data_IF_535756863820
#
_entry.id   IF_535756863820
#
_cell.length_a   1.000
_cell.length_b   1.000
_cell.length_c   1.000
_cell.angle_alpha   90.00
_cell.angle_beta   90.00
_cell.angle_gamma   90.00
#
_symmetry.space_group_name_H-M   'P 1'
#
loop_
_entity.id
_entity.type
_entity.pdbx_description
1 polymer ?
#
# COMPACT_ATOMS: atom_id res chain seq x y z
N UNK A 1 -29.81 2.11 1.86
CA UNK A 1 -28.95 1.42 1.39
C UNK A 1 -27.86 0.73 2.47
N UNK A 2 -27.88 -0.30 3.28
CA UNK A 2 -27.14 -0.80 4.10
C UNK A 2 -25.64 -0.24 4.32
N UNK A 3 -25.15 0.46 4.89
CA UNK A 3 -23.78 0.69 5.13
C UNK A 3 -22.90 -0.44 5.14
N UNK A 4 -21.84 -0.44 4.06
CA UNK A 4 -21.14 -1.83 4.14
C UNK A 4 -20.25 -2.53 5.74
N UNK A 5 -20.28 -3.52 5.90
CA UNK A 5 -20.89 -4.05 7.25
C UNK A 5 -19.19 -4.24 7.02
N UNK A 6 -18.80 -3.34 8.19
CA UNK A 6 -17.35 -2.93 8.78
C UNK A 6 -16.85 -4.29 9.67
N UNK A 7 -15.42 -4.01 9.40
CA UNK A 7 -14.28 -5.71 9.98
C UNK A 7 -13.78 -5.10 11.58
N UNK A 8 -14.29 -5.67 12.46
CA UNK A 8 -14.05 -5.25 14.19
C UNK A 8 -12.10 -5.62 13.75
N UNK A 9 -11.48 -4.59 14.05
CA UNK A 9 -9.87 -4.39 13.74
C UNK A 9 -9.25 -5.23 15.09
N UNK A 10 -10.25 -5.42 16.24
CA UNK A 10 -9.36 -6.70 16.75
C UNK A 10 -9.31 -8.29 16.18
N UNK A 11 -10.22 -8.33 15.21
CA UNK A 11 -10.17 -10.17 14.75
C UNK A 11 -9.12 -9.92 14.30
N UNK A 12 -8.24 -9.26 13.15
CA UNK A 12 -6.74 -8.87 12.61
C UNK A 12 -6.11 -9.59 13.19
N UNK A 13 -5.73 -11.28 13.38
CA UNK A 13 -4.53 -11.90 14.09
C UNK A 13 -3.39 -11.57 13.35
N UNK A 14 -2.22 -11.15 13.99
CA UNK A 14 -1.12 -10.95 13.12
C UNK A 14 -0.71 -9.35 12.44
N UNK A 15 -1.83 -8.70 12.39
CA UNK A 15 -1.66 -7.31 12.40
C UNK A 15 -1.20 -6.44 13.32
N UNK A 16 -0.26 -6.05 13.31
CA UNK A 16 0.09 -4.80 14.61
C UNK A 16 -0.34 -3.66 14.79
N UNK A 17 -0.46 -2.91 15.86
CA UNK A 17 -1.68 -1.89 15.72
C UNK A 17 -0.44 -0.55 14.84
N UNK A 18 1.01 -0.97 14.78
CA UNK A 18 2.12 -0.16 14.21
C UNK A 18 1.46 -0.06 12.42
N UNK A 19 1.07 -1.32 12.08
CA UNK A 19 0.34 -1.60 10.43
C UNK A 19 -0.56 -0.96 10.26
N UNK A 20 -1.55 -0.59 11.45
CA UNK A 20 -2.62 0.28 11.23
C UNK A 20 -2.56 1.78 11.34
N UNK A 21 -1.55 1.89 12.29
CA UNK A 21 -0.83 3.23 11.78
C UNK A 21 -0.05 4.09 10.54
N UNK A 22 0.35 3.16 10.34
CA UNK A 22 1.16 3.04 8.47
C UNK A 22 0.01 3.10 7.49
N UNK A 23 -0.91 2.48 7.82
CA UNK A 23 -2.13 2.29 6.85
C UNK A 23 -2.92 3.72 7.14
N UNK A 24 -3.33 4.12 8.30
CA UNK A 24 -4.09 5.42 8.32
C UNK A 24 -3.40 6.92 7.74
N UNK A 25 -1.51 6.79 7.62
CA UNK A 25 -1.22 7.63 7.44
C UNK A 25 -1.18 8.31 6.00
N UNK A 26 -0.80 6.72 4.90
CA UNK A 26 -1.27 6.76 3.93
C UNK A 26 -2.44 6.84 3.12
N UNK A 27 -3.72 6.40 4.57
CA UNK A 27 -5.00 7.01 3.33
C UNK A 27 -5.08 8.43 3.85
N UNK A 28 -4.39 8.65 4.94
CA UNK A 28 -4.54 10.53 5.13
C UNK A 28 -4.08 11.21 4.00
N UNK A 29 -2.94 10.69 3.57
CA UNK A 29 -1.95 11.47 2.19
C UNK A 29 -2.80 11.18 1.21
N UNK A 30 -2.70 10.23 0.99
CA UNK A 30 -4.31 10.11 -0.86
C UNK A 30 -5.40 10.71 -0.62
N UNK A 31 -6.17 10.78 0.38
CA UNK A 31 -7.54 11.65 0.73
C UNK A 31 -7.02 12.99 0.59
N UNK A 32 -5.83 13.63 0.27
CA UNK A 32 -5.34 14.94 0.16
C UNK A 32 -5.53 15.63 -1.30
N UNK A 33 -6.33 16.93 -1.59
CA UNK A 33 -6.20 17.31 -3.11
C UNK A 33 -4.70 17.63 -3.32
N UNK A 34 -3.74 17.83 -2.58
CA UNK A 34 -2.55 18.26 -2.82
C UNK A 34 -1.44 16.60 -2.35
N UNK A 35 -2.03 15.59 -2.19
CA UNK A 35 -1.22 14.23 -1.92
C UNK A 35 -0.56 13.83 -2.91
N UNK A 36 0.86 13.50 -1.96
CA UNK A 36 2.22 13.03 -2.62
C UNK A 36 2.10 11.89 -3.07
N UNK A 37 0.69 10.46 -2.86
CA UNK A 37 0.59 9.61 -3.06
C UNK A 37 -0.62 9.11 -3.60
N UNK A 38 -1.16 8.24 -4.45
CA UNK A 38 -2.26 7.60 -4.73
C UNK A 38 -2.39 6.21 -3.99
N UNK A 39 -3.70 6.03 -3.66
CA UNK A 39 -3.82 4.96 -2.64
C UNK A 39 -4.59 4.55 -2.20
N UNK A 40 -5.45 4.02 -3.34
CA UNK A 40 -7.18 4.22 -2.94
C UNK A 40 -7.78 2.74 -2.15
N UNK A 41 -6.69 1.85 -2.40
CA UNK A 41 -7.03 0.31 -1.23
C UNK A 41 -6.59 1.02 0.11
N UNK A 42 -5.67 1.57 0.28
CA UNK A 42 -5.71 2.18 2.18
C UNK A 42 -6.55 2.99 2.11
N UNK A 43 -7.60 3.56 1.55
CA UNK A 43 -8.72 4.32 1.80
C UNK A 43 -9.86 3.65 1.83
N UNK A 44 -10.02 2.72 1.30
CA UNK A 44 -11.03 1.63 1.32
C UNK A 44 -10.86 0.90 2.44
N UNK A 45 -9.57 0.27 3.33
CA UNK A 45 -9.40 -0.40 4.09
C UNK A 45 -9.03 0.39 5.14
N UNK A 46 -8.98 1.62 5.65
CA UNK A 46 -9.70 2.63 7.18
C UNK A 46 -10.97 2.86 6.74
N UNK A 47 -11.91 2.85 5.64
CA UNK A 47 -13.15 2.53 5.84
C UNK A 47 -13.94 1.68 6.04
N UNK A 48 -13.46 0.72 5.89
CA UNK A 48 -14.15 -1.00 6.21
C UNK A 48 -13.50 -1.07 7.79
N UNK A 49 -12.49 -0.79 8.30
CA UNK A 49 -11.94 -1.64 9.24
C UNK A 49 -12.34 -0.55 10.64
N UNK A 50 -13.48 -1.62 10.92
CA UNK A 50 -13.34 -0.27 12.45
C UNK A 50 -12.58 -1.00 13.90
N UNK A 51 -11.73 0.42 13.85
CA UNK A 51 -10.58 0.62 14.63
C UNK A 51 -10.59 2.59 15.09
N UNK A 52 -10.28 2.37 16.06
CA UNK A 52 -9.82 4.10 16.55
C UNK A 52 -9.09 4.66 16.11
N UNK A 53 -8.72 5.21 14.87
CA UNK A 53 -7.24 5.48 13.85
C UNK A 53 -7.48 6.71 14.73
N UNK A 54 -8.46 7.68 15.14
CA UNK A 54 -8.22 8.77 15.64
C UNK A 54 -7.40 8.89 16.81
N UNK A 55 -6.92 7.54 17.95
CA UNK A 55 -5.58 7.59 18.77
C UNK A 55 -4.29 7.52 18.32
N UNK A 56 -4.24 7.77 16.82
CA UNK A 56 -3.16 7.75 16.70
C UNK A 56 -2.53 9.24 16.35
N UNK A 57 -3.58 10.11 16.53
CA UNK A 57 -3.21 11.62 16.55
C UNK A 57 -3.49 12.23 14.92
N UNK A 58 -3.68 13.26 14.52
CA UNK A 58 -3.34 14.27 13.40
C UNK A 58 -2.41 13.53 12.72
N UNK A 59 -1.95 12.52 11.88
CA UNK A 59 -0.54 12.16 11.01
C UNK A 59 -0.06 13.55 9.74
N UNK A 60 0.35 14.82 10.27
CA UNK A 60 0.91 15.56 9.66
C UNK A 60 2.84 14.78 9.34
N UNK A 61 2.75 13.32 9.14
CA UNK A 61 3.94 12.22 8.86
C UNK A 61 3.46 11.78 7.75
N UNK A 62 3.52 12.61 7.03
CA UNK A 62 3.97 12.32 5.58
C UNK A 62 5.10 11.99 5.13
N UNK A 63 5.75 11.66 6.33
CA UNK A 63 7.26 10.99 5.54
C UNK A 63 7.33 9.19 5.66
N UNK A 64 6.00 8.93 6.47
CA UNK A 64 5.79 7.65 6.23
C UNK A 64 5.51 7.06 4.69
N UNK A 65 4.52 8.14 4.34
CA UNK A 65 3.95 8.19 2.74
C UNK A 65 5.45 8.03 1.49
N UNK A 66 5.66 9.58 1.76
CA UNK A 66 7.14 9.72 1.18
C UNK A 66 7.97 8.26 1.43
N UNK A 67 8.46 7.72 2.43
CA UNK A 67 9.31 6.27 2.61
C UNK A 67 8.60 5.31 1.24
N UNK A 68 7.49 5.08 1.64
CA UNK A 68 6.77 3.79 0.44
C UNK A 68 7.26 4.27 -0.29
N UNK A 69 6.57 5.87 -0.88
CA UNK A 69 7.15 6.19 -2.22
C UNK A 69 8.61 5.96 -2.85
N UNK A 70 9.36 6.89 -1.98
CA UNK A 70 10.48 6.57 -2.56
C UNK A 70 11.35 5.11 -2.65
N UNK A 71 10.56 3.86 -2.19
CA UNK A 71 11.06 2.39 -1.72
C UNK A 71 10.32 1.95 -3.26
N UNK A 72 9.53 2.40 -3.75
CA UNK A 72 8.31 2.24 -4.53
C UNK A 72 9.25 2.15 -6.06
N UNK A 73 9.59 3.53 -6.02
CA UNK A 73 10.64 4.48 -6.68
C UNK A 73 11.85 3.90 -6.93
N UNK A 74 12.21 3.33 -5.72
CA UNK A 74 13.87 3.19 -6.23
C UNK A 74 13.27 1.25 -7.12
N UNK A 75 12.76 0.61 -6.27
CA UNK A 75 12.22 -0.91 -6.69
C UNK A 75 11.64 -0.76 -8.43
N UNK A 76 11.44 0.15 -8.79
CA UNK A 76 10.39 0.16 -10.45
C UNK A 76 11.61 0.59 -11.16
N UNK A 77 12.73 1.51 -10.43
CA UNK A 77 13.91 2.01 -11.11
C UNK A 77 15.06 0.95 -11.64
N UNK A 78 15.26 -0.14 -10.42
CA UNK A 78 15.91 -1.17 -10.71
C UNK A 78 15.55 -2.18 -11.16
N UNK A 79 14.25 -2.33 -11.56
CA UNK A 79 13.18 -3.64 -12.38
C UNK A 79 13.39 -3.00 -13.93
N UNK A 80 13.04 -1.76 -14.15
CA UNK A 80 13.15 -1.33 -15.48
C UNK A 80 14.83 -1.68 -15.87
N UNK A 81 15.70 -1.67 -15.14
CA UNK A 81 17.19 -1.99 -15.97
C UNK A 81 18.09 -3.74 -15.57
N UNK A 82 16.91 -4.22 -14.73
CA UNK A 82 16.81 -5.32 -13.87
C UNK A 82 15.21 -6.27 -14.45
N UNK A 83 15.00 -6.73 -15.52
CA UNK A 83 13.48 -6.99 -16.00
C UNK A 83 12.83 -8.29 -14.80
N UNK A 84 14.13 -9.46 -15.11
CA UNK A 84 14.04 -10.86 -14.34
C UNK A 84 14.12 -10.62 -13.07
N UNK A 85 14.64 -9.57 -11.77
CA UNK A 85 14.76 -9.78 -10.81
C UNK A 85 13.38 -9.62 -9.88
N UNK A 86 14.02 -10.70 -8.89
CA UNK A 86 12.49 -11.02 -7.80
C UNK A 86 12.66 -9.79 -7.07
N UNK A 87 11.27 -9.30 -6.79
CA UNK A 87 11.29 -8.51 -5.20
C UNK A 87 10.95 -9.11 -4.08
N UNK A 88 11.21 -9.18 -3.12
CA UNK A 88 10.96 -9.63 -1.35
C UNK A 88 10.40 -8.72 -0.96
N UNK A 89 9.10 -8.78 -0.53
CA UNK A 89 8.86 -7.61 0.50
C UNK A 89 8.99 -7.52 1.54
N UNK A 90 9.98 -7.72 2.71
CA UNK A 90 9.46 -8.18 3.92
C UNK A 90 8.94 -7.74 4.99
N UNK A 91 8.21 -7.98 6.10
CA UNK A 91 7.05 -7.42 6.79
C UNK A 91 6.46 -6.39 6.44
N UNK A 92 6.26 -6.75 5.41
CA UNK A 92 5.28 -5.18 4.38
C UNK A 92 3.76 -4.78 5.17
N UNK A 93 3.18 -5.63 6.16
CA UNK A 93 2.09 -5.64 6.86
C UNK A 93 0.99 -5.18 5.96
N UNK A 94 0.59 -4.36 5.97
CA UNK A 94 -0.63 -3.66 5.07
C UNK A 94 -0.47 -2.90 4.00
N UNK A 95 0.60 -3.10 2.86
CA UNK A 95 1.10 -2.59 1.82
C UNK A 95 0.38 -2.27 0.86
N UNK A 96 -0.04 -1.85 0.15
CA UNK A 96 -1.46 -1.25 -0.69
C UNK A 96 -0.70 -1.31 -2.35
N UNK A 97 0.22 -0.47 -2.40
CA UNK A 97 0.72 -0.25 -3.59
C UNK A 97 1.07 -1.65 -4.05
N UNK A 98 0.36 -1.84 -5.31
CA UNK A 98 1.19 -2.69 -6.54
C UNK A 98 2.06 -2.42 -7.26
N UNK A 99 3.25 -2.67 -7.11
CA UNK A 99 4.46 -2.55 -7.83
C UNK A 99 3.63 -2.76 -8.91
N UNK A 100 3.25 -2.39 -10.01
CA UNK A 100 2.44 -2.88 -11.47
C UNK A 100 3.57 -4.00 -12.25
N UNK A 101 3.04 -4.94 -11.94
CA UNK A 101 3.71 -6.12 -13.15
C UNK A 101 3.33 -6.02 -13.89
N UNK A 102 4.22 -5.63 -15.01
CA UNK A 102 3.81 -5.80 -16.77
C UNK A 102 3.13 -7.26 -17.23
N UNK A 103 2.89 -7.31 -18.05
CA UNK A 103 2.10 -8.57 -18.54
C UNK A 103 3.72 -9.50 -18.93
N UNK A 104 3.67 -11.05 -18.61
CA UNK A 104 4.73 -11.86 -18.70
C UNK A 104 4.85 -11.05 -19.98
N UNK A 105 5.91 -10.98 -20.98
CA UNK A 105 6.54 -11.15 -21.88
C UNK A 105 6.55 -12.50 -22.87
N UNK A 106 5.17 -12.69 -23.76
CA UNK A 106 5.24 -13.52 -24.37
C UNK A 106 6.92 -14.39 -25.01
N UNK A 107 6.93 -15.55 -25.12
CA UNK A 107 7.92 -16.30 -25.43
C UNK A 107 8.24 -15.79 -26.57
N UNK A 108 9.22 -16.06 -26.83
CA UNK A 108 9.63 -15.42 -28.88
C UNK A 108 9.37 -16.81 -29.62
N UNK A 109 8.44 -16.74 -30.42
CA UNK A 109 8.17 -18.13 -31.50
C UNK A 109 9.08 -19.08 -32.02
N UNK A 110 9.59 -19.55 -31.31
CA UNK A 110 10.29 -20.59 -31.70
C UNK A 110 9.60 -21.56 -33.13
N UNK A 111 10.29 -21.04 -33.79
CA UNK A 111 10.59 -21.89 -35.36
C UNK A 111 9.49 -21.77 -36.65
N UNK A 112 10.10 -21.80 -37.47
CA UNK A 112 9.45 -21.25 -38.71
C UNK A 112 10.54 -21.22 -40.05
#
# INVERSE_FOLDING_TARGET
MSSPQKIDGSTLTGVSETALMTLQVRASEARRPDGIIEDPVAVELVDRIDFDFAKFGYSRRSDMAMRALAFDRATLAYLRDHPEATVVALAEGLQTSSIESRPAMSEPDAVG
#
